data_IF_313572205440
#
_entry.id   IF_313572205440
#
_cell.length_a   1.000
_cell.length_b   1.000
_cell.length_c   1.000
_cell.angle_alpha   90.00
_cell.angle_beta   90.00
_cell.angle_gamma   90.00
#
_symmetry.space_group_name_H-M   'P 1'
#
loop_
_entity.id
_entity.type
_entity.pdbx_description
1 polymer ?
#
# COMPACT_ATOMS: atom_id res chain seq x y z
N UNK A 1 -17.91 21.69 25.11
CA UNK A 1 -18.11 20.54 25.32
C UNK A 1 -17.12 19.85 24.93
N UNK A 2 -16.01 19.27 25.35
CA UNK A 2 -14.62 18.18 24.95
C UNK A 2 -15.27 16.68 24.18
N UNK A 3 -15.17 16.61 23.25
CA UNK A 3 -15.48 15.41 22.68
C UNK A 3 -14.23 14.33 22.91
N UNK A 4 -14.69 13.57 23.87
CA UNK A 4 -13.94 12.28 24.20
C UNK A 4 -13.25 11.51 22.98
N UNK A 5 -12.27 11.38 22.58
CA UNK A 5 -11.86 10.68 21.41
C UNK A 5 -11.28 9.31 22.14
N UNK A 6 -12.52 7.48 22.14
CA UNK A 6 -12.23 6.91 22.95
C UNK A 6 -11.09 5.75 21.85
N UNK A 7 -10.56 6.65 20.92
CA UNK A 7 -9.60 5.45 19.82
C UNK A 7 -8.13 5.16 20.51
N UNK A 8 -8.04 4.27 19.57
CA UNK A 8 -6.03 4.12 20.05
C UNK A 8 -5.22 4.51 19.73
N UNK A 9 -4.08 4.89 19.71
CA UNK A 9 -3.23 5.36 19.53
C UNK A 9 -1.66 4.68 19.58
N UNK A 10 -1.00 4.00 18.78
CA UNK A 10 0.21 3.16 19.27
C UNK A 10 1.35 3.85 18.45
N UNK A 11 2.48 3.29 18.80
CA UNK A 11 3.77 3.38 17.56
C UNK A 11 4.21 5.14 17.76
N UNK A 12 5.24 5.59 16.91
CA UNK A 12 5.73 6.93 16.41
C UNK A 12 5.68 7.25 15.18
N UNK A 13 5.35 8.32 15.03
CA UNK A 13 5.94 9.01 13.67
C UNK A 13 7.44 8.89 13.44
N UNK A 14 7.64 8.72 12.27
CA UNK A 14 8.85 8.84 11.76
C UNK A 14 9.06 8.82 10.45
N UNK A 15 9.98 9.93 9.64
CA UNK A 15 10.26 10.12 8.35
C UNK A 15 11.17 8.69 8.06
N UNK A 16 10.69 8.38 6.62
CA UNK A 16 11.74 7.41 5.55
C UNK A 16 12.91 7.82 5.61
N UNK A 17 13.82 6.68 6.00
CA UNK A 17 14.95 6.87 5.37
C UNK A 17 15.07 6.36 4.31
N UNK A 18 16.40 5.92 3.17
CA UNK A 18 16.17 5.50 2.04
C UNK A 18 15.90 3.71 1.90
N UNK A 19 16.25 3.83 3.07
CA UNK A 19 16.22 2.13 3.13
C UNK A 19 15.22 1.44 3.84
N UNK A 20 14.03 2.42 4.42
CA UNK A 20 12.83 2.01 5.31
C UNK A 20 12.03 2.47 3.59
N UNK A 21 11.80 3.43 2.95
CA UNK A 21 11.21 3.68 1.90
C UNK A 21 11.19 2.56 0.53
N UNK A 22 12.71 2.22 0.60
CA UNK A 22 12.57 0.99 -0.83
C UNK A 22 12.16 -0.10 0.21
N UNK A 23 11.86 -0.54 1.70
CA UNK A 23 11.33 -1.60 1.79
C UNK A 23 10.19 -1.43 1.75
N UNK A 24 9.14 -0.52 1.60
CA UNK A 24 7.73 -0.08 1.49
C UNK A 24 7.28 -0.87 0.12
N UNK A 25 8.14 -1.07 -1.15
CA UNK A 25 7.48 -1.25 -2.04
C UNK A 25 8.46 -2.95 -2.44
N UNK A 26 9.35 -3.19 -2.03
CA UNK A 26 10.03 -4.40 -2.38
C UNK A 26 9.32 -5.85 -1.41
N UNK A 27 8.67 -5.04 -0.21
CA UNK A 27 8.15 -6.55 0.70
C UNK A 27 6.59 -5.81 0.81
N UNK A 28 6.00 -4.93 -0.59
CA UNK A 28 4.90 -4.65 -0.41
C UNK A 28 4.19 -6.07 -0.96
N UNK A 29 2.84 -6.40 -0.64
CA UNK A 29 2.00 -7.19 -1.13
C UNK A 29 1.49 -7.23 -2.49
N UNK A 30 1.83 -8.47 -2.88
CA UNK A 30 1.31 -8.65 -4.19
C UNK A 30 0.52 -9.75 -4.51
N UNK A 31 -0.55 -9.52 -5.51
CA UNK A 31 -1.65 -10.68 -5.70
C UNK A 31 -1.94 -10.30 -7.43
N UNK A 32 -1.42 -11.70 -7.88
CA UNK A 32 -1.71 -12.03 -9.34
C UNK A 32 -2.80 -12.78 -9.58
N UNK A 33 -3.17 -12.59 -11.05
CA UNK A 33 -4.50 -13.77 -11.49
C UNK A 33 -3.95 -14.86 -11.37
N UNK A 34 -4.85 -15.59 -11.14
CA UNK A 34 -4.62 -17.12 -11.80
C UNK A 34 -5.64 -17.87 -12.36
N UNK A 35 -5.35 -17.86 -13.57
CA UNK A 35 -6.44 -18.80 -14.64
C UNK A 35 -7.21 -20.06 -14.02
N UNK A 36 -6.92 -20.58 -13.65
CA UNK A 36 -6.99 -22.49 -12.94
C UNK A 36 -7.42 -22.44 -11.74
N UNK A 37 -7.07 -21.07 -10.62
CA UNK A 37 -7.59 -21.48 -9.18
C UNK A 37 -7.53 -20.27 -8.37
N UNK A 38 -7.30 -20.54 -7.53
CA UNK A 38 -6.85 -18.90 -6.23
C UNK A 38 -5.56 -17.75 -6.60
N UNK A 39 -5.79 -16.79 -6.92
CA UNK A 39 -4.87 -15.80 -6.90
C UNK A 39 -3.29 -16.15 -6.45
N UNK A 40 -2.42 -15.81 -7.22
CA UNK A 40 -1.62 -16.29 -6.55
C UNK A 40 -0.91 -14.77 -5.52
N UNK A 41 -0.20 -14.81 -4.55
CA UNK A 41 0.38 -14.68 -3.29
C UNK A 41 2.00 -14.13 -3.05
N UNK A 42 2.29 -13.05 -2.92
CA UNK A 42 3.99 -12.91 -2.61
C UNK A 42 4.01 -11.65 -2.72
N UNK A 43 5.24 -10.98 -2.76
CA UNK A 43 6.07 -9.82 -2.61
C UNK A 43 6.52 -9.73 -4.33
N UNK A 44 7.18 -8.50 -4.44
CA UNK A 44 7.43 -7.55 -5.65
C UNK A 44 8.86 -8.55 -6.21
N UNK A 45 9.47 -8.95 -5.19
CA UNK A 45 10.95 -9.97 -5.60
C UNK A 45 10.25 -11.48 -5.95
N UNK A 46 9.38 -12.03 -5.26
CA UNK A 46 9.19 -13.17 -5.64
C UNK A 46 8.34 -13.53 -6.97
N UNK A 47 8.32 -12.49 -7.31
CA UNK A 47 7.53 -12.24 -8.35
C UNK A 47 8.12 -12.08 -9.81
N UNK A 48 9.58 -11.15 -9.64
CA UNK A 48 9.98 -11.23 -10.52
C UNK A 48 10.50 -11.84 -11.85
N UNK A 49 10.02 -13.15 -11.89
CA UNK A 49 10.45 -14.21 -12.77
C UNK A 49 9.18 -14.34 -13.38
N UNK A 50 8.18 -13.79 -12.99
CA UNK A 50 6.44 -13.93 -14.22
C UNK A 50 6.75 -13.61 -15.29
N UNK A 51 5.90 -14.51 -16.18
CA UNK A 51 5.74 -13.73 -17.58
C UNK A 51 4.46 -13.07 -18.04
N UNK A 52 3.42 -13.21 -17.20
CA UNK A 52 2.13 -12.59 -17.89
C UNK A 52 2.20 -11.18 -17.01
N UNK A 53 1.40 -10.55 -17.96
CA UNK A 53 1.48 -8.67 -17.57
C UNK A 53 0.06 -8.97 -17.40
N UNK A 54 -0.73 -7.76 -16.47
CA UNK A 54 -1.96 -7.58 -16.18
C UNK A 54 -2.11 -5.90 -16.08
N UNK A 55 -3.19 -5.34 -16.30
CA UNK A 55 -3.21 -3.68 -15.65
C UNK A 55 -3.28 -4.05 -14.16
N UNK A 56 -2.55 -3.40 -13.09
CA UNK A 56 -2.93 -3.08 -11.95
C UNK A 56 -3.60 -2.25 -11.36
N UNK A 57 -4.26 -2.70 -10.20
CA UNK A 57 -4.65 -1.71 -8.98
C UNK A 57 -3.31 -1.57 -7.91
N UNK A 58 -2.97 0.11 -7.89
CA UNK A 58 -2.25 0.28 -6.81
C UNK A 58 -2.94 0.67 -5.84
N UNK A 59 -2.85 -0.03 -4.58
CA UNK A 59 -3.63 0.12 -3.40
C UNK A 59 -3.03 0.46 -1.98
N UNK A 60 -3.56 1.89 -1.53
CA UNK A 60 -2.49 2.37 -0.21
C UNK A 60 -3.33 1.95 0.83
N UNK A 61 -3.14 0.97 1.52
CA UNK A 61 -3.89 0.16 2.88
C UNK A 61 -3.94 1.92 3.70
N UNK A 62 -4.75 1.49 5.03
CA UNK A 62 -5.26 2.20 5.91
C UNK A 62 -3.86 2.16 6.93
N UNK A 63 -4.17 2.51 8.70
CA UNK A 63 -2.79 3.29 9.00
C UNK A 63 -2.73 1.85 10.13
N UNK A 64 -3.11 0.79 9.74
CA UNK A 64 -3.57 -0.73 10.27
C UNK A 64 -2.56 -1.64 9.33
N UNK A 65 -1.82 -0.86 8.12
CA UNK A 65 -0.81 -1.87 7.24
C UNK A 65 -1.58 -2.90 6.52
N UNK A 66 -0.64 -3.97 6.10
CA UNK A 66 -1.52 -4.91 5.31
C UNK A 66 -1.83 -5.79 5.82
N UNK A 67 -3.42 -5.33 6.49
CA UNK A 67 -3.99 -6.67 7.61
C UNK A 67 -5.11 -7.82 6.78
N UNK A 68 -5.55 -9.05 7.70
CA UNK A 68 -6.13 -9.47 7.10
C UNK A 68 -7.22 -9.31 5.90
N UNK A 69 -8.03 -7.72 6.27
CA UNK A 69 -9.16 -7.89 5.78
C UNK A 69 -8.40 -6.77 4.28
N UNK A 70 -7.22 -6.42 4.27
CA UNK A 70 -6.97 -5.40 3.46
C UNK A 70 -6.28 -6.95 2.00
N UNK A 71 -5.97 -7.63 2.77
CA UNK A 71 -5.27 -9.44 1.99
C UNK A 71 -6.62 -10.06 1.23
N UNK A 72 -7.55 -9.88 2.11
CA UNK A 72 -8.61 -10.58 1.33
C UNK A 72 -9.65 -9.77 0.02
N UNK A 73 -9.53 -8.67 0.39
CA UNK A 73 -10.11 -7.64 -0.74
C UNK A 73 -9.16 -7.76 -2.17
N UNK A 74 -7.97 -7.77 -1.15
CA UNK A 74 -6.75 -7.49 -2.81
C UNK A 74 -7.02 -9.07 -3.51
N UNK A 75 -6.97 -10.11 -2.51
CA UNK A 75 -7.42 -11.18 -3.78
C UNK A 75 -8.55 -11.19 -4.27
N UNK A 76 -9.51 -10.76 -3.67
CA UNK A 76 -11.06 -10.43 -4.31
C UNK A 76 -11.25 -10.33 -5.36
N UNK A 77 -10.47 -8.63 -5.37
CA UNK A 77 -10.06 -7.56 -6.52
C UNK A 77 -9.49 -8.43 -7.76
N UNK A 78 -7.93 -8.95 -7.66
CA UNK A 78 -7.34 -9.92 -8.16
C UNK A 78 -8.04 -10.89 -9.27
N UNK A 79 -8.98 -12.01 -8.44
CA UNK A 79 -9.62 -12.89 -9.18
C UNK A 79 -11.12 -12.11 -10.07
N UNK A 80 -11.93 -11.35 -9.05
CA UNK A 80 -13.04 -10.79 -9.67
C UNK A 80 -12.65 -9.96 -11.09
N UNK A 81 -11.41 -8.97 -11.39
CA UNK A 81 -11.06 -8.13 -12.43
C UNK A 81 -10.20 -8.66 -12.88
N UNK A 82 -9.67 -9.69 -12.64
CA UNK A 82 -8.26 -10.17 -13.49
C UNK A 82 -7.44 -9.04 -13.31
N UNK A 83 -6.63 -8.45 -12.34
CA UNK A 83 -5.80 -7.53 -12.37
C UNK A 83 -4.55 -7.47 -11.12
N UNK A 84 -3.73 -7.25 -11.42
CA UNK A 84 -2.53 -7.74 -10.52
C UNK A 84 -2.91 -6.34 -9.67
N UNK A 85 -2.53 -6.54 -7.94
CA UNK A 85 -2.89 -5.72 -7.17
C UNK A 85 -1.44 -5.57 -6.41
N UNK A 86 -0.85 -4.41 -6.30
CA UNK A 86 0.05 -4.48 -5.02
C UNK A 86 -0.27 -3.01 -4.15
N UNK A 87 0.07 -3.90 -3.28
CA UNK A 87 -0.35 -3.19 -1.84
C UNK A 87 0.97 -2.58 -1.40
N UNK A 88 1.92 -1.56 -1.13
CA UNK A 88 2.77 -1.17 -0.66
C UNK A 88 2.98 -0.98 1.09
N UNK A 89 3.62 -1.42 1.45
CA UNK A 89 3.76 -1.91 2.70
C UNK A 89 4.37 -0.76 3.49
N UNK A 90 3.34 0.46 3.93
CA UNK A 90 3.90 1.66 4.86
C UNK A 90 4.58 1.43 6.27
N UNK A 91 4.24 -0.22 6.90
CA UNK A 91 4.77 -0.29 8.49
C UNK A 91 6.24 -1.21 7.92
N UNK A 92 7.02 -0.59 7.43
CA UNK A 92 8.54 -0.82 7.28
C UNK A 92 9.35 0.03 8.45
N UNK A 93 8.50 1.42 8.88
CA UNK A 93 9.54 2.70 9.72
C UNK A 93 9.49 1.45 11.09
N UNK A 94 10.40 1.62 11.91
CA UNK A 94 10.56 1.25 13.25
C UNK A 94 9.41 1.66 13.94
N UNK A 95 8.07 1.08 14.81
CA UNK A 95 7.43 1.16 15.16
C UNK A 95 6.21 2.22 14.89
N UNK A 96 6.25 2.17 13.68
CA UNK A 96 5.73 3.04 12.94
C UNK A 96 3.86 3.42 13.35
N UNK A 97 3.09 4.57 13.77
CA UNK A 97 2.47 5.00 14.03
C UNK A 97 1.03 4.25 13.68
N UNK A 98 0.44 3.69 14.73
CA UNK A 98 -1.09 3.25 13.76
C UNK A 98 -2.35 3.23 14.75
N UNK A 99 -3.14 4.03 14.50
CA UNK A 99 -4.57 4.63 15.41
C UNK A 99 -5.74 4.60 14.43
N UNK A 100 -6.36 4.78 15.88
CA UNK A 100 -7.90 4.80 15.47
C UNK A 100 -8.75 5.65 15.86
N UNK A 101 -7.82 6.60 16.65
CA UNK A 101 -8.28 8.14 17.24
C UNK A 101 -7.48 9.66 16.33
N UNK A 102 -7.78 10.50 16.65
CA UNK A 102 -7.43 11.21 15.35
C UNK A 102 -5.66 11.76 15.92
N UNK A 103 -4.79 12.18 15.38
CA UNK A 103 -3.49 12.46 15.47
C UNK A 103 -3.23 14.17 15.35
N UNK A 104 -2.15 14.87 16.19
CA UNK A 104 -2.03 15.79 16.10
C UNK A 104 -1.92 16.66 14.47
N UNK A 105 -1.78 17.21 14.09
CA UNK A 105 -1.94 17.76 12.88
C UNK A 105 -0.95 18.32 12.38
N UNK A 106 0.53 18.28 12.82
CA UNK A 106 1.72 17.75 12.87
C UNK A 106 2.27 16.53 12.19
N UNK A 107 1.73 15.51 13.05
CA UNK A 107 1.82 14.25 12.95
C UNK A 107 1.49 13.76 11.82
N UNK A 108 0.16 14.23 11.41
CA UNK A 108 -0.45 13.93 10.48
C UNK A 108 0.40 14.43 8.71
N UNK A 109 0.76 15.70 9.18
CA UNK A 109 1.42 16.19 7.77
C UNK A 109 2.70 14.94 7.46
N UNK A 110 3.45 14.61 8.67
CA UNK A 110 4.79 13.92 8.08
C UNK A 110 4.31 12.61 8.31
N UNK A 111 2.96 11.86 8.06
CA UNK A 111 2.50 10.38 7.60
C UNK A 111 2.17 10.94 6.44
N UNK A 112 1.32 11.77 5.71
CA UNK A 112 0.85 12.24 4.34
C UNK A 112 2.30 12.42 3.57
N UNK A 113 3.24 13.06 4.05
CA UNK A 113 4.37 13.03 3.57
C UNK A 113 4.72 11.58 2.86
N UNK A 114 4.88 10.56 3.83
CA UNK A 114 6.08 9.70 4.22
C UNK A 114 4.68 8.47 3.07
N UNK A 115 3.60 8.76 3.00
CA UNK A 115 2.81 8.21 2.39
C UNK A 115 2.70 8.33 0.87
N UNK A 116 3.01 10.14 0.24
CA UNK A 116 3.13 10.17 -0.39
C UNK A 116 4.22 10.40 -1.46
N UNK A 117 5.49 9.84 -0.29
CA UNK A 117 6.74 9.65 -0.95
C UNK A 117 6.67 7.83 -1.50
N UNK A 118 5.98 6.96 -0.15
CA UNK A 118 5.39 5.45 -0.97
C UNK A 118 5.12 5.34 -2.38
N UNK A 119 3.97 6.00 -2.35
CA UNK A 119 3.16 6.07 -3.37
C UNK A 119 4.09 6.64 -5.15
N UNK A 120 4.93 7.71 -4.90
CA UNK A 120 5.63 8.12 -5.93
C UNK A 120 6.52 6.92 -6.24
N UNK A 121 7.55 5.98 -5.16
CA UNK A 121 7.77 5.52 -5.60
C UNK A 121 7.79 4.33 -6.30
N UNK A 122 6.57 3.42 -5.64
CA UNK A 122 6.01 2.57 -6.24
C UNK A 122 5.59 2.77 -8.18
N UNK A 123 5.19 4.00 -7.77
CA UNK A 123 4.38 4.26 -9.46
C UNK A 123 5.83 4.41 -10.02
N UNK A 124 6.94 4.68 -9.58
CA UNK A 124 7.94 4.39 -10.60
C UNK A 124 8.90 2.92 -10.83
N UNK A 125 8.71 1.88 -9.36
CA UNK A 125 9.39 0.95 -9.72
C UNK A 125 8.20 -0.06 -10.47
N UNK A 126 6.71 0.08 -10.49
CA UNK A 126 6.04 -0.67 -10.78
C UNK A 126 6.23 -0.78 -12.50
N UNK A 127 6.94 0.34 -13.10
CA UNK A 127 7.15 -0.12 -14.31
C UNK A 127 7.87 -0.76 -15.44
N UNK A 128 8.82 -1.21 -14.22
CA UNK A 128 10.18 -2.81 -14.08
C UNK A 128 9.60 -3.64 -13.62
N UNK A 129 8.70 -3.93 -13.17
CA UNK A 129 7.51 -5.23 -12.86
C UNK A 129 7.12 -6.19 -14.43
N UNK A 130 7.78 -7.23 -14.32
CA UNK A 130 7.26 -8.09 -15.63
C UNK A 130 5.69 -8.33 -15.62
N UNK A 131 5.30 -8.03 -14.47
CA UNK A 131 3.83 -8.69 -14.41
C UNK A 131 2.78 -7.44 -14.39
N UNK A 132 3.33 -6.29 -15.01
CA UNK A 132 2.39 -5.17 -15.22
C UNK A 132 2.53 -4.42 -16.20
N UNK A 133 1.45 -4.06 -16.89
CA UNK A 133 1.04 -4.21 -18.38
C UNK A 133 1.14 -2.83 -19.03
N UNK A 134 1.44 -2.02 -17.80
CA UNK A 134 1.75 -0.28 -18.27
C UNK A 134 0.20 0.42 -17.73
N UNK A 135 -0.83 -0.32 -17.27
CA UNK A 135 -2.17 0.24 -17.18
C UNK A 135 -2.58 0.25 -15.49
N UNK A 136 -2.11 1.21 -14.88
CA UNK A 136 -2.65 1.57 -13.54
C UNK A 136 -3.60 2.18 -13.44
N UNK A 137 -4.49 1.83 -11.93
CA UNK A 137 -5.55 2.67 -10.95
C UNK A 137 -5.09 2.56 -9.91
N UNK A 138 -5.00 3.73 -9.11
CA UNK A 138 -4.69 3.87 -7.98
C UNK A 138 -6.00 4.15 -6.99
N UNK A 139 -6.07 3.31 -5.89
CA UNK A 139 -6.81 3.48 -4.75
C UNK A 139 -6.45 3.15 -3.45
N UNK A 140 -7.39 3.56 -2.56
CA UNK A 140 -7.12 3.54 -1.07
C UNK A 140 -7.44 3.46 -0.10
N UNK A 141 -7.73 3.43 0.91
CA UNK A 141 -8.67 3.54 1.97
C UNK A 141 -8.49 4.05 3.59
N UNK A 142 -9.43 4.51 3.78
CA UNK A 142 -8.70 5.73 5.08
C UNK A 142 -7.37 6.37 5.06
N UNK A 143 -6.27 6.44 5.64
CA UNK A 143 -5.22 6.94 5.58
C UNK A 143 -4.64 7.06 4.22
N UNK A 144 -4.50 5.75 3.50
CA UNK A 144 -4.01 5.35 1.64
C UNK A 144 -5.37 6.00 1.02
N UNK A 145 -6.67 6.53 1.26
CA UNK A 145 -7.40 6.93 0.59
C UNK A 145 -7.24 8.78 -0.22
N UNK A 146 -6.41 8.68 1.63
CA UNK A 146 -6.02 10.76 1.15
C UNK A 146 -4.46 10.56 0.49
N UNK A 147 -4.18 9.57 0.46
CA UNK A 147 -2.76 9.51 -0.58
C UNK A 147 -3.20 9.21 -1.56
N UNK A 148 -3.51 8.15 -2.13
CA UNK A 148 -4.29 8.04 -3.60
C UNK A 148 -4.88 9.12 -4.21
N UNK A 149 -5.78 10.41 -3.62
CA UNK A 149 -6.09 11.64 -3.49
C UNK A 149 -5.69 12.45 -4.10
N UNK A 150 -4.23 12.61 -3.16
CA UNK A 150 -3.30 13.41 -3.26
C UNK A 150 -2.32 13.15 -4.43
N UNK A 151 -2.05 12.12 -5.10
CA UNK A 151 -1.36 11.87 -6.22
C UNK A 151 -1.17 12.67 -7.88
N UNK A 152 -0.66 13.07 -7.81
CA UNK A 152 0.34 13.95 -9.10
C UNK A 152 0.89 13.10 -9.68
N UNK A 153 0.67 12.99 -10.75
CA UNK A 153 1.56 12.22 -12.10
C UNK A 153 2.36 13.26 -12.55
#
# INVERSE_FOLDING_TARGET
MAIEYTGSLQGKVRAHTPETLAATWLNAYVVLPNAGGAPKVGTVEEFKGETKAYPAVVFCHGSSGVNPQIKIFAQWLADALRVAVVVPDSMQTEDRLTYSSPVPAADYEIIHKMRSQELALAMIEIKHAPWFDGRAIIAGTSEGGVTAARYQA
#
